data_IF_156425434627
#
_entry.id   IF_156425434627
#
_cell.length_a   1.000
_cell.length_b   1.000
_cell.length_c   1.000
_cell.angle_alpha   90.00
_cell.angle_beta   90.00
_cell.angle_gamma   90.00
#
_symmetry.space_group_name_H-M   'P 1'
#
loop_
_entity.id
_entity.type
_entity.pdbx_description
1 polymer ?
#
# COMPACT_ATOMS: atom_id res chain seq x y z
N UNK A 1 0.96 -19.41 11.74
CA UNK A 1 -0.43 -18.95 10.81
C UNK A 1 -0.84 -16.99 11.53
N UNK A 2 -0.08 -16.13 10.88
CA UNK A 2 -0.07 -15.18 11.25
C UNK A 2 -0.72 -14.02 11.00
N UNK A 3 -1.87 -13.10 11.39
CA UNK A 3 -2.63 -12.39 10.73
C UNK A 3 -1.50 -11.29 10.16
N UNK A 4 -1.72 -10.49 9.09
CA UNK A 4 -1.30 -9.71 8.59
C UNK A 4 -0.89 -8.49 9.32
N UNK A 5 0.27 -7.90 9.86
CA UNK A 5 0.79 -7.33 10.46
C UNK A 5 0.70 -6.10 10.13
N UNK A 6 0.83 -4.84 10.73
CA UNK A 6 1.01 -3.51 10.41
C UNK A 6 2.22 -3.17 9.49
N UNK A 7 3.42 -4.41 10.29
CA UNK A 7 5.51 -4.17 10.07
C UNK A 7 5.10 -5.28 7.96
N UNK A 8 4.11 -5.92 8.13
CA UNK A 8 4.32 -6.36 7.27
C UNK A 8 3.79 -6.43 5.78
N UNK A 9 2.84 -5.12 6.36
CA UNK A 9 2.00 -4.21 5.37
C UNK A 9 2.36 -3.10 4.74
N UNK A 10 3.60 -2.58 5.62
CA UNK A 10 4.13 -1.38 5.43
C UNK A 10 5.64 -1.41 4.51
N UNK A 11 5.86 -3.30 4.99
CA UNK A 11 7.15 -3.83 4.09
C UNK A 11 6.38 -3.80 2.59
N UNK A 12 5.29 -4.58 2.58
CA UNK A 12 5.10 -5.03 1.13
C UNK A 12 5.16 -3.46 0.49
N UNK A 13 4.19 -2.53 1.06
CA UNK A 13 4.12 -1.50 0.67
C UNK A 13 5.62 -0.45 -0.18
N UNK A 14 5.98 -0.39 0.82
CA UNK A 14 7.87 -0.37 0.55
C UNK A 14 8.46 -0.74 -0.63
N UNK A 15 8.07 -2.54 -0.61
CA UNK A 15 8.71 -3.00 -1.29
C UNK A 15 8.00 -2.67 -2.51
N UNK A 16 6.91 -2.43 -3.20
CA UNK A 16 5.73 -2.34 -4.16
C UNK A 16 6.53 -0.81 -4.66
N UNK A 17 6.82 -0.17 -3.90
CA UNK A 17 6.59 1.59 -4.20
C UNK A 17 8.67 1.29 -4.20
N UNK A 18 9.24 1.07 -3.83
CA UNK A 18 10.67 1.06 -4.43
C UNK A 18 11.32 -0.29 -5.74
N UNK A 19 9.96 -0.93 -6.02
CA UNK A 19 9.97 -1.59 -7.68
C UNK A 19 9.20 -0.77 -8.87
N UNK A 20 8.68 0.30 -8.26
CA UNK A 20 8.10 1.41 -8.94
C UNK A 20 8.40 2.67 -9.39
N UNK A 21 8.76 3.41 -7.86
CA UNK A 21 9.58 4.28 -8.10
C UNK A 21 10.79 3.97 -7.69
N UNK A 22 11.98 3.55 -7.70
CA UNK A 22 13.43 3.15 -6.53
C UNK A 22 14.19 4.16 -6.28
N UNK A 23 13.71 5.58 -6.79
CA UNK A 23 14.12 7.00 -6.34
C UNK A 23 13.46 7.31 -4.68
N UNK A 24 12.36 6.29 -4.70
CA UNK A 24 11.61 6.97 -3.15
C UNK A 24 12.54 6.50 -2.04
N UNK A 25 12.45 7.68 -1.43
CA UNK A 25 13.36 7.51 0.60
C UNK A 25 12.31 7.21 1.21
N UNK A 26 12.34 5.57 1.88
CA UNK A 26 11.01 5.19 2.56
C UNK A 26 10.87 5.85 4.08
N UNK A 27 12.37 6.48 4.43
CA UNK A 27 12.67 6.99 5.48
C UNK A 27 11.93 8.30 5.59
N UNK A 28 11.89 8.98 4.77
CA UNK A 28 11.08 10.38 3.96
C UNK A 28 10.27 10.68 4.18
N UNK A 29 8.65 9.58 3.75
CA UNK A 29 7.71 9.27 3.92
C UNK A 29 6.86 9.66 4.94
N UNK A 30 6.30 10.70 4.98
CA UNK A 30 5.36 10.76 6.21
C UNK A 30 3.98 10.22 5.76
N UNK A 31 3.53 9.74 7.16
CA UNK A 31 2.80 8.40 6.84
C UNK A 31 0.97 9.34 6.68
N UNK A 32 0.90 10.61 7.18
CA UNK A 32 -0.41 11.52 7.19
C UNK A 32 -0.48 11.97 5.67
N UNK A 33 0.04 12.05 5.11
CA UNK A 33 0.53 12.78 3.42
C UNK A 33 -0.02 11.88 2.53
N UNK A 34 -0.33 12.81 1.30
CA UNK A 34 -0.40 11.60 -0.26
C UNK A 34 0.76 11.34 -0.26
N UNK A 35 0.36 9.70 -0.52
CA UNK A 35 1.41 8.57 -0.92
C UNK A 35 2.16 9.33 -2.20
N UNK A 36 1.34 9.50 -3.59
CA UNK A 36 1.62 9.78 -4.68
C UNK A 36 2.18 11.27 -5.03
N UNK A 37 1.89 11.90 -4.07
CA UNK A 37 2.67 13.25 -4.37
C UNK A 37 3.88 13.53 -3.56
N UNK A 38 4.30 12.51 -2.81
CA UNK A 38 5.79 12.21 -1.78
C UNK A 38 6.47 11.26 -2.41
N UNK A 39 6.09 10.24 -3.58
CA UNK A 39 6.61 9.24 -4.42
C UNK A 39 6.47 10.18 -6.14
N UNK A 40 6.22 11.05 -5.89
CA UNK A 40 5.69 11.11 -7.58
C UNK A 40 5.27 10.50 -8.28
N UNK A 41 4.38 9.51 -7.82
CA UNK A 41 3.70 8.58 -8.86
C UNK A 41 2.42 9.13 -9.29
N UNK A 42 2.67 9.04 -10.70
CA UNK A 42 2.12 9.07 -12.11
C UNK A 42 0.14 8.32 -11.46
N UNK A 43 -0.78 8.58 -12.63
CA UNK A 43 -1.98 7.68 -12.27
C UNK A 43 -1.73 6.23 -12.63
N UNK A 44 -0.80 6.00 -13.77
CA UNK A 44 -0.75 4.84 -14.19
C UNK A 44 -0.02 3.92 -13.03
N UNK A 45 1.19 4.57 -12.11
CA UNK A 45 1.92 3.90 -11.60
C UNK A 45 1.35 3.29 -10.38
N UNK A 46 0.16 4.16 -9.43
CA UNK A 46 -0.43 3.98 -8.67
C UNK A 46 -1.21 3.12 -8.42
N UNK A 47 -2.04 2.67 -10.05
CA UNK A 47 -2.69 1.87 -10.30
C UNK A 47 -1.59 0.37 -10.10
N UNK A 48 -0.45 0.15 -10.64
CA UNK A 48 0.40 -0.56 -10.87
C UNK A 48 0.70 -1.11 -8.84
N UNK A 49 1.06 0.00 -8.22
CA UNK A 49 0.98 0.05 -7.45
C UNK A 49 -0.12 -1.36 -6.48
N UNK A 50 -1.31 -0.67 -6.56
CA UNK A 50 -2.34 -1.32 -5.89
C UNK A 50 -2.75 -3.08 -6.59
N UNK A 51 -2.52 -2.99 -7.57
CA UNK A 51 -2.50 -4.42 -8.43
C UNK A 51 -1.46 -5.19 -7.82
N UNK A 52 -0.09 -4.89 -7.68
CA UNK A 52 0.91 -5.42 -6.94
C UNK A 52 1.05 -6.11 -5.18
N UNK A 53 0.50 -5.05 -4.99
CA UNK A 53 0.02 -5.36 -3.32
C UNK A 53 -1.42 -6.62 -3.56
N UNK A 54 -2.22 -6.06 -4.38
CA UNK A 54 -3.08 -7.13 -4.34
C UNK A 54 -2.84 -8.43 -4.58
N UNK A 55 -1.66 -8.82 -5.56
CA UNK A 55 -0.78 -10.00 -5.63
C UNK A 55 -0.09 -10.54 -4.67
N UNK A 56 0.86 -9.46 -3.81
CA UNK A 56 2.06 -9.61 -3.36
C UNK A 56 0.78 -10.34 -1.29
N UNK A 57 -0.21 -9.47 -1.43
CA UNK A 57 -0.70 -9.78 -0.02
C UNK A 57 -2.20 -10.90 0.05
N UNK A 58 -2.48 -10.74 -1.44
CA UNK A 58 -3.63 -11.26 -1.81
C UNK A 58 -5.03 -10.66 -1.18
N UNK A 59 -5.00 -9.06 -1.56
CA UNK A 59 -6.26 -8.26 -1.08
C UNK A 59 -6.72 -7.76 -2.05
N UNK A 60 -8.02 -8.42 -2.46
CA UNK A 60 -9.00 -7.90 -3.12
C UNK A 60 -9.31 -5.85 -2.97
N UNK A 61 -8.66 -5.14 -3.86
CA UNK A 61 -9.21 -3.60 -3.50
C UNK A 61 -9.62 -3.09 -4.70
N UNK A 62 -11.34 -2.80 -4.71
CA UNK A 62 -12.12 -2.38 -5.36
C UNK A 62 -11.43 -0.68 -6.01
N UNK A 63 -11.58 -0.41 -6.81
CA UNK A 63 -11.38 0.84 -7.56
C UNK A 63 -12.19 1.98 -6.51
N UNK A 64 -13.69 1.74 -5.51
CA UNK A 64 -13.81 2.66 -4.99
C UNK A 64 -13.40 3.27 -3.52
N UNK A 65 -12.31 2.26 -3.30
CA UNK A 65 -11.34 2.05 -2.04
C UNK A 65 -10.40 3.07 -2.53
N UNK A 66 -9.75 2.98 -3.88
CA UNK A 66 -8.56 3.81 -3.63
C UNK A 66 -8.25 5.06 -3.44
N UNK A 67 -9.27 5.59 -2.83
CA UNK A 67 -9.23 6.59 -1.67
C UNK A 67 -8.43 6.27 -0.63
N UNK A 68 -8.98 5.00 0.36
CA UNK A 68 -8.38 4.52 1.62
C UNK A 68 -7.13 4.34 1.13
N UNK A 69 -6.27 4.42 0.24
CA UNK A 69 -5.36 4.24 -0.41
C UNK A 69 -4.27 5.49 -0.30
N UNK A 70 -4.69 6.51 0.05
CA UNK A 70 -4.06 7.70 -0.09
C UNK A 70 -2.80 8.30 0.15
N UNK A 71 -3.02 7.80 1.71
CA UNK A 71 -2.01 8.08 2.36
C UNK A 71 -1.16 6.52 3.35
N UNK A 72 0.28 6.62 3.49
CA UNK A 72 0.64 5.38 3.98
C UNK A 72 -0.45 4.36 5.46
N UNK A 73 -0.60 5.51 6.24
CA UNK A 73 -1.32 5.37 7.37
C UNK A 73 -2.85 4.57 6.99
N UNK A 74 -3.65 4.88 5.84
CA UNK A 74 -4.94 4.73 5.84
C UNK A 74 -4.17 3.21 4.95
N UNK A 75 -3.35 3.54 4.15
CA UNK A 75 -3.44 2.42 3.20
C UNK A 75 -3.08 0.96 4.23
N UNK A 76 -1.63 1.26 5.18
CA UNK A 76 -1.94 0.31 6.39
C UNK A 76 -2.87 -0.29 7.15
N UNK A 77 -3.68 0.79 7.35
CA UNK A 77 -4.94 0.76 8.20
C UNK A 77 -6.22 -0.01 7.51
N UNK A 78 -6.59 -0.10 6.58
CA UNK A 78 -7.39 -0.69 5.09
C UNK A 78 -6.51 -1.94 4.89
N UNK A 79 -5.48 -2.38 4.62
CA UNK A 79 -4.94 -3.60 4.03
C UNK A 79 -4.58 -4.63 5.71
N UNK A 80 -4.61 -3.89 6.57
CA UNK A 80 -4.69 -4.48 7.82
C UNK A 80 -5.86 -5.51 8.06
N UNK A 81 -6.64 -4.61 7.71
CA UNK A 81 -8.14 -4.87 8.31
C UNK A 81 -8.75 -5.59 7.42
N UNK A 82 -8.68 -5.49 6.30
CA UNK A 82 -9.16 -6.39 4.89
C UNK A 82 -8.07 -8.06 5.16
N UNK A 83 -7.04 -7.67 5.28
CA UNK A 83 -5.99 -9.05 5.76
C UNK A 83 -6.34 -10.09 6.43
N UNK A 84 -7.04 -9.40 7.43
CA UNK A 84 -7.69 -10.26 9.02
C UNK A 84 -9.13 -10.69 8.59
N UNK A 85 -9.28 -10.04 7.55
CA UNK A 85 -10.66 -10.45 7.37
C UNK A 85 -10.78 -11.24 6.51
N UNK A 86 -10.09 -12.00 5.98
CA UNK A 86 -9.60 -13.12 4.91
C UNK A 86 -9.22 -14.66 5.81
N UNK A 87 -9.73 -14.75 7.23
CA UNK A 87 -10.15 -15.79 7.83
C UNK A 87 -10.86 -16.32 7.92
N UNK A 88 -12.25 -16.35 7.33
CA UNK A 88 -13.43 -17.42 7.33
C UNK A 88 -13.80 -17.81 5.65
#
# INVERSE_FOLDING_TARGET
>A
MTALTREQVRAAIFDTLSSIAPETDPAGIAPDQPLREQVDLDSFDFLNVIVRLHEQLGIEIPERDYGELATLDSAIGYLTRRGAARKN
#
